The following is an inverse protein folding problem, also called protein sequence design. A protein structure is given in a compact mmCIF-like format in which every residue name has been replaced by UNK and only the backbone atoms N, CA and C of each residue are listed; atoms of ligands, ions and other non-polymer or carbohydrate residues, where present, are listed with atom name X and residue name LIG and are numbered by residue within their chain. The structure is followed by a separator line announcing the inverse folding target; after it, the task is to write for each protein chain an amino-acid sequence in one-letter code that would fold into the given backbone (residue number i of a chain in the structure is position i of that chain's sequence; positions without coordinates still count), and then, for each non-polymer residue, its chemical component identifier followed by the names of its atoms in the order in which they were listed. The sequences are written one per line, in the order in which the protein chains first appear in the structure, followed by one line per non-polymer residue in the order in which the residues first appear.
data_IF_498241577300
#
_entry.id   IF_498241577300
#
_cell.length_a   1.000
_cell.length_b   1.000
_cell.length_c   1.000
_cell.angle_alpha   90.00
_cell.angle_beta   90.00
_cell.angle_gamma   90.00
#
_symmetry.space_group_name_H-M   'P 1'
#
loop_
_entity.id
_entity.type
_entity.pdbx_description
1 polymer ?
#
# COMPACT_ATOMS: atom_id res chain seq x y z
N UNK A 1 -4.83 -18.12 0.36
CA UNK A 1 -4.28 -17.31 -0.70
C UNK A 1 -3.07 -17.29 -0.84
N UNK A 2 -1.79 -17.74 0.17
CA UNK A 2 -0.57 -17.29 -0.29
C UNK A 2 -0.09 -18.79 0.29
N UNK A 3 -0.43 -20.02 -0.19
CA UNK A 3 0.16 -21.51 0.60
C UNK A 3 1.30 -22.09 1.53
N UNK A 4 2.41 -21.41 0.20
CA UNK A 4 4.05 -21.87 0.59
C UNK A 4 4.63 -20.32 0.92
N UNK A 5 3.84 -18.93 0.73
CA UNK A 5 4.70 -18.07 0.57
C UNK A 5 4.14 -17.16 1.59
N UNK A 6 3.10 -17.49 2.41
CA UNK A 6 2.68 -16.35 3.40
C UNK A 6 3.55 -15.56 4.17
N UNK A 7 4.92 -16.09 4.71
CA UNK A 7 5.79 -16.09 5.28
C UNK A 7 6.59 -15.08 4.52
N UNK A 8 6.75 -14.89 3.24
CA UNK A 8 7.47 -14.47 2.26
C UNK A 8 7.10 -13.32 1.33
N UNK A 9 5.69 -12.80 2.17
CA UNK A 9 5.08 -11.44 1.15
C UNK A 9 4.73 -10.43 2.14
N UNK A 10 5.20 -9.18 1.67
CA UNK A 10 5.12 -8.31 2.30
C UNK A 10 4.03 -7.25 1.50
N UNK A 11 3.57 -7.06 2.42
CA UNK A 11 2.22 -6.34 2.50
C UNK A 11 2.64 -4.59 2.78
N UNK A 12 1.95 -4.24 1.59
CA UNK A 12 1.84 -2.13 0.95
C UNK A 12 0.52 -1.79 0.73
N UNK A 13 0.54 -0.41 0.17
CA UNK A 13 -0.54 0.13 0.19
C UNK A 13 0.26 0.95 -1.85
N UNK A 14 -0.84 0.93 -2.43
CA UNK A 14 -0.57 1.57 -4.08
C UNK A 14 -0.94 3.04 -3.45
N UNK A 15 0.31 4.14 -3.78
CA UNK A 15 -0.25 5.62 -3.52
C UNK A 15 0.54 6.40 -5.05
N UNK A 16 -0.10 7.60 -4.98
CA UNK A 16 0.31 8.54 -5.80
C UNK A 16 1.46 9.80 -5.19
N UNK A 17 1.37 9.88 -3.98
CA UNK A 17 1.47 10.65 -3.51
C UNK A 17 2.46 10.65 -1.97
N UNK A 18 2.73 10.93 -1.19
CA UNK A 18 2.98 11.17 0.20
C UNK A 18 2.13 10.16 1.02
N UNK A 19 1.07 10.19 0.82
CA UNK A 19 -0.41 9.55 1.80
C UNK A 19 0.25 7.93 2.06
N UNK A 20 -0.31 7.79 3.52
CA UNK A 20 -0.13 6.71 4.04
C UNK A 20 -1.10 6.49 4.91
N UNK A 21 -1.56 5.03 5.21
CA UNK A 21 -2.22 4.20 6.12
C UNK A 21 -1.83 4.40 7.11
N UNK A 22 -1.62 5.53 8.07
CA UNK A 22 -1.29 5.80 9.65
C UNK A 22 -2.24 4.82 10.57
N UNK A 23 -3.39 4.34 10.01
CA UNK A 23 -3.70 3.37 11.17
C UNK A 23 -2.86 2.13 11.37
N UNK A 24 -2.15 1.60 10.43
CA UNK A 24 -0.89 0.85 11.01
C UNK A 24 0.47 1.71 11.51
N UNK A 25 0.63 2.70 11.86
CA UNK A 25 1.61 2.92 12.00
C UNK A 25 1.79 4.93 12.07
N UNK A 26 2.94 5.41 12.49
CA UNK A 26 2.87 6.53 12.54
C UNK A 26 4.45 7.00 11.30
N UNK A 27 4.84 5.72 10.67
CA UNK A 27 5.56 6.22 9.50
C UNK A 27 5.10 5.04 8.54
N UNK A 28 5.11 5.81 7.52
CA UNK A 28 5.31 5.35 5.86
C UNK A 28 6.15 4.78 5.11
N UNK A 29 6.81 4.11 4.74
CA UNK A 29 8.30 3.40 3.98
C UNK A 29 7.64 3.28 2.28
N UNK A 30 8.64 4.01 1.47
CA UNK A 30 8.26 4.69 0.50
C UNK A 30 9.29 3.81 -0.24
N UNK A 31 8.55 3.02 -1.39
CA UNK A 31 9.52 2.05 -2.06
C UNK A 31 10.04 2.35 -3.39
N UNK A 32 11.21 2.45 -3.81
CA UNK A 32 11.71 2.55 -5.36
C UNK A 32 11.12 1.51 -6.23
N UNK A 33 9.76 1.96 -7.09
CA UNK A 33 9.21 0.89 -7.97
C UNK A 33 10.61 -0.40 -8.83
N UNK A 34 11.32 0.69 -9.45
CA UNK A 34 12.80 -0.14 -10.17
C UNK A 34 12.82 -1.40 -9.62
N UNK A 35 13.11 -1.38 -8.04
CA UNK A 35 13.31 -2.58 -6.98
C UNK A 35 12.52 -3.16 -6.71
N UNK A 36 11.63 -3.32 -6.96
CA UNK A 36 10.48 -3.94 -6.59
C UNK A 36 9.34 -4.56 -7.29
N UNK A 37 9.30 -4.31 -8.51
CA UNK A 37 8.51 -4.36 -9.75
C UNK A 37 8.18 -5.96 -9.81
N UNK A 38 9.46 -6.45 -10.27
CA UNK A 38 9.54 -7.74 -10.55
C UNK A 38 9.32 -9.05 -9.78
N UNK A 39 8.69 -8.41 -8.81
CA UNK A 39 8.28 -9.58 -8.07
C UNK A 39 7.13 -9.00 -6.94
N UNK A 40 6.69 -8.10 -7.77
CA UNK A 40 5.35 -7.46 -7.28
C UNK A 40 3.49 -7.61 -7.73
N UNK A 41 2.88 -8.11 -7.50
CA UNK A 41 1.71 -8.19 -7.68
C UNK A 41 0.77 -7.23 -6.94
N UNK A 42 -0.60 -6.52 -7.37
CA UNK A 42 -1.11 -5.82 -7.05
C UNK A 42 -2.62 -6.93 -6.39
N UNK A 43 -3.28 -6.43 -5.91
CA UNK A 43 -4.94 -6.39 -5.38
C UNK A 43 -6.04 -5.57 -5.02
N UNK A 44 -6.84 -5.61 -5.91
CA UNK A 44 -8.00 -4.50 -5.67
C UNK A 44 -8.54 -3.51 -4.62
N UNK A 45 -8.63 -4.69 -3.72
CA UNK A 45 -8.66 -4.33 -1.93
C UNK A 45 -7.98 -4.45 -0.47
N UNK A 46 -7.74 -4.66 0.24
CA UNK A 46 -7.04 -5.28 1.48
C UNK A 46 -7.71 -7.20 1.34
N UNK A 47 -7.17 -7.74 1.41
CA UNK A 47 -7.61 -9.16 1.18
C UNK A 47 -7.78 -10.00 2.38
N UNK A 48 -7.65 -9.41 3.72
CA UNK A 48 -8.35 -9.89 4.69
C UNK A 48 -9.89 -9.49 4.07
N UNK A 49 -10.31 -8.31 3.92
CA UNK A 49 -11.38 -7.42 3.91
C UNK A 49 -11.87 -8.37 2.89
N UNK A 50 -11.74 -8.41 2.03
CA UNK A 50 -11.89 -8.96 0.31
C UNK A 50 -12.51 -10.46 0.84
N UNK A 51 -11.85 -11.39 1.84
CA UNK A 51 -12.10 -13.29 2.15
C UNK A 51 -13.27 -13.27 2.45
N UNK A 52 -13.31 -11.67 3.78
CA UNK A 52 -14.39 -11.82 4.33
C UNK A 52 -15.71 -11.15 4.21
N UNK A 53 -15.86 -10.24 3.67
CA UNK A 53 -16.87 -10.38 2.64
C UNK A 53 -17.25 -11.17 1.53
N UNK A 54 -16.52 -11.87 0.99
CA UNK A 54 -16.69 -13.27 0.02
C UNK A 54 -17.33 -14.52 0.39
N UNK A 55 -16.99 -14.44 2.09
CA UNK A 55 -16.81 -15.97 2.89
C UNK A 55 -15.75 -16.67 2.46
N UNK A 56 -14.92 -16.53 2.40
CA UNK A 56 -13.67 -17.04 1.44
C UNK A 56 -12.93 -17.84 2.58
N UNK A 57 -13.16 -18.66 3.21
CA UNK A 57 -12.32 -19.18 4.33
C UNK A 57 -11.38 -20.18 4.01
N UNK A 58 -10.06 -20.54 4.88
CA UNK A 58 -8.66 -21.22 4.59
C UNK A 58 -9.09 -22.59 3.58
N UNK A 59 -10.30 -23.13 3.82
CA UNK A 59 -10.45 -24.21 2.89
C UNK A 59 -11.33 -23.81 1.43
N UNK A 60 -11.35 -22.58 1.12
CA UNK A 60 -12.11 -22.48 0.02
C UNK A 60 -11.42 -22.54 -1.05
N UNK A 61 -11.75 -23.44 -2.17
CA UNK A 61 -11.01 -24.75 -3.36
C UNK A 61 -10.33 -23.11 -4.41
N UNK A 62 -11.05 -22.27 -4.25
CA UNK A 62 -10.42 -21.18 -4.73
C UNK A 62 -10.07 -19.60 -4.53
N UNK A 63 -9.76 -18.76 -5.13
CA UNK A 63 -9.90 -17.12 -4.94
C UNK A 63 -10.57 -16.74 -6.35
N UNK A 64 -11.73 -16.39 -6.43
CA UNK A 64 -12.03 -15.72 -7.48
C UNK A 64 -11.20 -14.98 -8.75
N UNK A 65 -10.93 -15.14 -9.71
CA UNK A 65 -9.84 -14.82 -10.32
C UNK A 65 -10.81 -13.19 -10.75
N UNK A 66 -9.82 -11.97 -11.14
CA UNK A 66 -10.26 -10.98 -11.95
C UNK A 66 -9.80 -9.18 -10.90
N UNK A 67 -9.39 -10.09 -9.54
CA UNK A 67 -9.20 -9.10 -8.70
C UNK A 67 -7.74 -9.22 -8.09
N UNK A 68 -6.89 -9.35 -9.17
CA UNK A 68 -5.52 -9.33 -9.07
C UNK A 68 -5.14 -8.93 -10.29
N UNK A 69 -3.71 -8.63 -10.21
CA UNK A 69 -3.04 -8.01 -11.36
C UNK A 69 -1.40 -8.09 -11.22
N UNK A 70 -0.47 -8.56 -12.41
CA UNK A 70 0.92 -8.23 -12.10
C UNK A 70 1.46 -6.67 -12.08
N UNK A 71 2.61 -6.70 -11.43
CA UNK A 71 2.83 -4.83 -11.79
C UNK A 71 2.81 -4.25 -12.86
N UNK A 72 3.26 -4.89 -14.06
CA UNK A 72 2.79 -4.51 -15.22
C UNK A 72 1.93 -4.26 -15.45
N UNK A 73 0.42 -4.73 -15.20
CA UNK A 73 -0.73 -4.51 -15.59
C UNK A 73 -1.46 -3.43 -14.05
N UNK A 74 -0.68 -3.18 -13.07
CA UNK A 74 -1.70 -2.28 -12.06
C UNK A 74 -2.75 -1.44 -12.34
N UNK A 75 -2.56 -0.43 -13.46
CA UNK A 75 -2.72 0.58 -14.22
C UNK A 75 -4.14 -0.03 -14.42
N UNK A 76 -4.41 -1.01 -14.90
CA UNK A 76 -5.86 -1.46 -15.73
C UNK A 76 -6.25 -1.94 -14.59
N UNK A 77 -5.91 -2.78 -13.36
CA UNK A 77 -6.50 -3.00 -11.93
C UNK A 77 -7.02 -2.01 -11.40
N UNK A 78 -6.24 -0.64 -11.35
CA UNK A 78 -6.59 0.66 -10.55
C UNK A 78 -7.75 1.80 -11.53
N UNK A 79 -7.59 1.16 -12.74
CA UNK A 79 -8.81 1.89 -13.78
C UNK A 79 -10.10 1.18 -13.10
N UNK A 80 -10.32 -0.25 -13.32
CA UNK A 80 -10.89 -0.97 -13.45
C UNK A 80 -12.04 -0.87 -11.96
N UNK A 81 -11.11 -0.56 -10.98
CA UNK A 81 -11.63 -0.21 -9.34
C UNK A 81 -12.28 0.91 -9.05
N UNK A 82 -11.55 1.95 -10.07
CA UNK A 82 -11.92 3.39 -9.67
C UNK A 82 -12.98 3.85 -10.78
N UNK A 83 -13.10 3.26 -11.92
CA UNK A 83 -13.84 3.83 -13.51
C UNK A 83 -14.96 3.99 -12.76
N UNK A 84 -16.05 3.32 -11.67
CA UNK A 84 -17.19 3.93 -11.66
C UNK A 84 -17.41 5.04 -10.27
N UNK A 85 -16.21 5.13 -10.29
CA UNK A 85 -16.39 6.26 -9.09
C UNK A 85 -15.93 7.92 -9.75
N UNK A 86 -14.89 7.24 -10.95
CA UNK A 86 -14.19 8.76 -11.62
C UNK A 86 -15.70 9.43 -12.58
N UNK A 87 -15.28 10.76 -12.60
CA UNK A 87 -16.58 11.69 -13.40
C UNK A 87 -15.60 12.06 -14.59
N UNK A 88 -16.43 12.28 -15.95
CA UNK A 88 -15.79 13.50 -16.70
C UNK A 88 -14.90 14.35 -16.16
N UNK A 89 -15.35 14.83 -15.17
CA UNK A 89 -14.52 16.19 -14.58
C UNK A 89 -13.92 16.12 -13.09
N UNK A 90 -13.59 14.81 -12.93
CA UNK A 90 -12.24 14.71 -11.61
C UNK A 90 -11.17 15.45 -11.31
N UNK A 91 -10.85 16.40 -10.97
CA UNK A 91 -9.58 16.93 -10.99
C UNK A 91 -8.59 16.11 -10.52
N UNK A 92 -7.55 15.84 -11.28
CA UNK A 92 -6.19 15.04 -10.96
C UNK A 92 -5.73 15.28 -9.44
N UNK A 93 -6.45 16.38 -8.60
CA UNK A 93 -5.97 16.38 -7.49
C UNK A 93 -6.26 15.28 -6.52
N UNK A 94 -7.43 14.96 -6.88
CA UNK A 94 -8.38 13.88 -6.02
C UNK A 94 -8.08 12.82 -6.38
N UNK A 95 -7.56 12.26 -7.43
CA UNK A 95 -6.95 11.01 -7.34
C UNK A 95 -5.65 9.98 -6.72
N UNK A 96 -5.25 10.89 -5.78
CA UNK A 96 -4.51 10.73 -4.62
C UNK A 96 -5.35 9.77 -3.50
N UNK A 97 -6.37 10.70 -2.99
CA UNK A 97 -7.39 10.30 -2.43
C UNK A 97 -8.58 9.35 -2.45
N UNK A 98 -8.52 8.95 -4.12
CA UNK A 98 -9.89 8.08 -4.27
C UNK A 98 -8.67 6.58 -4.79
N UNK A 99 -7.67 6.55 -4.60
CA UNK A 99 -6.82 5.24 -4.52
C UNK A 99 -6.52 4.92 -3.53
N UNK A 100 -5.87 5.85 -2.69
CA UNK A 100 -6.23 5.75 -1.21
C UNK A 100 -6.74 6.17 -0.20
N UNK A 101 -7.54 6.04 0.46
CA UNK A 101 -8.64 6.30 1.73
C UNK A 101 -8.13 5.94 2.77
N UNK A 102 -7.98 6.85 3.62
CA UNK A 102 -7.98 6.46 5.47
C UNK A 102 -9.28 6.21 5.57
N UNK A 103 -9.77 5.28 6.61
CA UNK A 103 -11.11 5.09 7.24
C UNK A 103 -10.28 5.20 9.07
N UNK A 104 -11.48 5.35 9.86
CA UNK A 104 -11.12 5.21 10.84
C UNK A 104 -10.73 4.13 11.98
N UNK A 105 -10.68 2.64 11.05
CA UNK A 105 -9.95 2.00 11.28
C UNK A 105 -9.78 0.98 9.93
N UNK A 106 -8.52 0.19 10.30
CA UNK A 106 -8.29 -0.74 8.74
C UNK A 106 -9.31 -1.29 8.17
N UNK A 107 -11.19 -1.46 8.51
CA UNK A 107 -12.27 -2.05 7.90
C UNK A 107 -12.33 -1.21 7.30
N UNK A 108 -12.45 0.50 7.18
CA UNK A 108 -13.07 1.42 6.54
C UNK A 108 -11.73 2.10 5.71
N UNK A 109 -10.73 1.19 5.69
CA UNK A 109 -9.92 1.53 4.37
C UNK A 109 -9.90 1.12 3.26
N UNK A 110 -9.87 1.89 2.17
CA UNK A 110 -9.81 1.96 0.54
C UNK A 110 -8.52 1.94 0.15
N UNK A 111 -7.68 0.80 -0.39
CA UNK A 111 -6.93 1.17 -1.01
C UNK A 111 -6.64 -0.11 -1.95
N UNK A 112 -5.69 0.17 -3.10
CA UNK A 112 -5.04 -1.24 -4.11
C UNK A 112 -4.06 -1.93 -3.02
N UNK A 113 -4.15 -3.09 -2.39
CA UNK A 113 -3.18 -3.53 -1.99
C UNK A 113 -1.99 -4.10 -2.70
N UNK A 114 -0.76 -3.69 -2.48
CA UNK A 114 0.53 -4.83 -2.92
C UNK A 114 1.16 -5.60 -2.06
N UNK A 115 1.90 -6.87 -2.99
CA UNK A 115 2.10 -7.69 -2.24
C UNK A 115 3.27 -7.73 -2.94
N UNK A 116 4.58 -7.70 -1.88
CA UNK A 116 6.15 -7.50 -3.19
C UNK A 116 6.35 -9.16 -2.14
N UNK A 117 7.00 -10.00 -3.20
CA UNK A 117 7.28 -11.41 -3.17
C UNK A 117 8.83 -11.05 -2.07
N UNK A 118 9.49 -12.00 -1.17
CA UNK A 118 10.67 -11.83 -0.44
C UNK A 118 10.96 -10.60 0.05
N UNK A 119 12.25 -10.34 1.34
CA UNK A 119 12.46 -9.57 2.16
C UNK A 119 12.34 -8.05 1.32
N UNK A 120 12.30 -6.80 2.14
CA UNK A 120 12.64 -5.64 1.73
C UNK A 120 13.95 -5.41 1.83
N UNK A 121 15.28 -4.93 1.31
CA UNK A 121 16.19 -4.85 1.60
C UNK A 121 16.32 -2.40 1.51
N UNK A 122 17.17 -2.47 2.27
CA UNK A 122 17.36 -0.82 2.49
C UNK A 122 17.60 0.08 1.13
N UNK A 123 18.35 -0.79 0.48
CA UNK A 123 18.74 -0.28 -0.66
C UNK A 123 16.98 -0.30 -1.96
N UNK A 124 16.12 -0.68 -1.74
CA UNK A 124 14.74 -0.71 -2.16
C UNK A 124 14.24 0.13 -1.55
N UNK A 125 14.38 1.13 -0.48
CA UNK A 125 13.54 1.91 -0.05
C UNK A 125 14.10 3.48 -0.74
N UNK A 126 13.13 4.26 -1.00
CA UNK A 126 13.20 5.63 -1.25
C UNK A 126 13.56 6.58 -0.31
N UNK A 127 12.46 6.58 0.51
CA UNK A 127 12.35 7.74 1.71
C UNK A 127 11.23 7.15 2.57
N UNK A 128 11.09 7.89 4.11
CA UNK A 128 10.03 7.62 4.86
C UNK A 128 9.40 8.53 5.05
N UNK A 129 7.72 8.28 5.06
CA UNK A 129 7.17 9.27 5.54
C UNK A 129 6.97 8.96 7.35
N UNK A 130 7.01 10.41 7.84
CA UNK A 130 6.67 10.45 9.50
C UNK A 130 5.90 11.36 9.73
N UNK A 131 4.34 10.90 10.45
CA UNK A 131 3.46 11.67 10.96
C UNK A 131 3.86 12.68 11.85
N UNK A 132 3.61 14.33 12.11
CA UNK A 132 4.60 14.65 13.03
C UNK A 132 3.33 15.03 14.53
N UNK A 133 2.25 14.62 14.73
CA UNK A 133 1.12 14.96 15.01
C UNK A 133 1.58 14.54 16.88
N UNK A 134 2.77 13.44 17.07
CA UNK A 134 2.69 13.02 17.98
C UNK A 134 3.95 13.26 18.69
N UNK A 135 4.12 13.42 20.42
CA UNK A 135 5.33 14.25 21.11
C UNK A 135 6.51 13.35 20.77
N UNK A 136 6.37 11.74 20.72
CA UNK A 136 7.03 10.96 20.48
C UNK A 136 8.07 11.09 19.31
N UNK A 137 7.30 11.36 17.89
CA UNK A 137 7.94 11.37 17.16
C UNK A 137 9.30 12.21 16.51
N UNK A 138 9.22 13.09 17.44
CA UNK A 138 10.83 13.97 16.80
C UNK A 138 12.03 13.33 17.49
N UNK A 139 11.77 12.30 18.40
CA UNK A 139 13.09 11.41 18.51
C UNK A 139 13.49 10.53 17.32
N UNK A 140 12.24 10.10 16.94
CA UNK A 140 12.26 9.33 15.39
C UNK A 140 12.85 9.66 14.60
N UNK A 141 12.10 11.04 14.33
CA UNK A 141 12.54 11.86 13.14
C UNK A 141 14.11 11.78 12.91
N UNK A 142 14.61 12.32 14.20
CA UNK A 142 16.00 12.59 14.51
C UNK A 142 16.81 10.98 14.34
N UNK A 143 16.63 10.23 14.81
CA UNK A 143 17.00 8.94 14.94
C UNK A 143 17.02 8.13 13.67
N UNK A 144 16.15 8.05 12.26
CA UNK A 144 15.92 8.22 11.17
C UNK A 144 16.41 8.93 10.32
N UNK A 145 16.45 10.11 10.51
CA UNK A 145 17.54 11.21 9.74
C UNK A 145 19.76 10.86 10.20
N UNK A 146 19.76 10.26 10.83
CA UNK A 146 20.94 9.61 11.34
C UNK A 146 21.24 8.87 10.89
N UNK A 147 20.10 7.63 10.62
CA UNK A 147 20.63 6.31 9.76
C UNK A 147 20.37 6.62 8.20
N UNK A 148 19.28 7.49 7.56
CA UNK A 148 19.14 7.54 6.53
C UNK A 148 20.11 8.76 5.51
N UNK A 149 19.21 9.64 6.10
CA UNK A 149 19.94 11.27 5.40
C UNK A 149 18.84 12.07 5.29
N UNK A 150 18.88 13.17 5.92
CA UNK A 150 17.40 14.23 6.21
C UNK A 150 16.99 14.55 4.67
N UNK A 151 17.33 14.44 3.64
CA UNK A 151 16.35 14.11 2.29
C UNK A 151 15.30 12.87 2.02
N UNK A 152 15.89 12.39 2.77
CA UNK A 152 15.01 10.55 2.48
C UNK A 152 13.82 11.08 3.95
N UNK A 153 13.92 11.55 4.58
CA UNK A 153 12.67 11.90 6.07
C UNK A 153 12.11 13.26 5.79
N UNK A 154 10.90 12.58 5.14
CA UNK A 154 9.51 13.34 5.47
C UNK A 154 8.86 13.72 6.59
N UNK A 155 8.59 14.63 6.52
CA UNK A 155 7.86 15.11 8.04
C UNK A 155 6.64 15.78 7.84
N UNK A 156 5.39 15.24 7.78
CA UNK A 156 4.00 15.57 7.60
C UNK A 156 3.18 15.44 8.73
#
# INVERSE_FOLDING_TARGET
MFLNYHEKIQFAALTLDDQALFTYGDCAMIFQEAKIANRTTVFEENCVLFCQRRNIGPAAPFIPAGYRAGWSHREDLVVAKLGPRLLPNTPDSDFPSLLLSMGSDPGKEDFVEVHIYDRLHRSALDYIVVRSTRRGNKSLVRDLKHILSDERVKVI
#
